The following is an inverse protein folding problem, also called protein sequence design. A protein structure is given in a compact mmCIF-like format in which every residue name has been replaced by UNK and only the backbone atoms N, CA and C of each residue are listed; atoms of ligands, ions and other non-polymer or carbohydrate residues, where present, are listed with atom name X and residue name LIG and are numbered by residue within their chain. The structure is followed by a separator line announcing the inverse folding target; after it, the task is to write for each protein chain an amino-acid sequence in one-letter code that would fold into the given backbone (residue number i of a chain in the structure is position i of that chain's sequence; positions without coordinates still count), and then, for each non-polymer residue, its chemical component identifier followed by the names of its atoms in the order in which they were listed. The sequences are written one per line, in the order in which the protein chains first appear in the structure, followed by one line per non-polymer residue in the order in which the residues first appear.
data_IF_444475492822
#
_entry.id   IF_444475492822
#
_cell.length_a   1.000
_cell.length_b   1.000
_cell.length_c   1.000
_cell.angle_alpha   90.00
_cell.angle_beta   90.00
_cell.angle_gamma   90.00
#
_symmetry.space_group_name_H-M   'P 1'
#
loop_
_entity.id
_entity.type
_entity.pdbx_description
1 polymer ?
#
# COMPACT_ATOMS: atom_id res chain seq x y z
N UNK A 1 11.64 -20.86 3.80
CA UNK A 1 11.99 -19.72 3.50
C UNK A 1 12.95 -18.94 4.71
N UNK A 2 13.99 -18.60 4.47
CA UNK A 2 15.20 -17.76 5.31
C UNK A 2 14.35 -16.58 5.48
N UNK A 3 15.05 -15.67 6.59
CA UNK A 3 15.04 -14.00 6.50
C UNK A 3 14.59 -13.06 5.20
N UNK A 4 15.52 -13.43 4.43
CA UNK A 4 16.01 -13.32 2.89
C UNK A 4 14.78 -13.17 2.06
N UNK A 5 14.42 -14.30 1.78
CA UNK A 5 13.21 -14.53 0.77
C UNK A 5 12.09 -14.14 2.04
N UNK A 6 11.66 -14.15 3.03
CA UNK A 6 10.68 -13.52 3.47
C UNK A 6 10.50 -12.39 3.08
N UNK A 7 11.65 -11.69 2.97
CA UNK A 7 11.51 -9.96 2.48
C UNK A 7 11.39 -9.88 0.89
N UNK A 8 12.10 -10.70 0.32
CA UNK A 8 11.74 -10.61 -1.12
C UNK A 8 10.54 -11.03 -1.12
N UNK A 9 9.80 -11.78 -0.87
CA UNK A 9 8.24 -12.30 -1.03
C UNK A 9 7.15 -11.44 -0.70
N UNK A 10 7.47 -10.66 0.53
CA UNK A 10 7.07 -9.21 0.94
C UNK A 10 6.76 -7.83 -0.28
N UNK A 11 8.30 -7.15 -0.20
CA UNK A 11 8.29 -6.42 -1.40
C UNK A 11 7.87 -6.97 -2.48
N UNK A 12 7.67 -8.18 -3.14
CA UNK A 12 7.36 -8.33 -4.41
C UNK A 12 5.52 -8.76 -4.95
N UNK A 13 5.29 -8.85 -3.96
CA UNK A 13 3.64 -9.69 -3.55
C UNK A 13 2.60 -9.00 -2.52
N UNK A 14 3.38 -7.76 -1.86
CA UNK A 14 2.60 -7.03 -1.23
C UNK A 14 2.01 -6.02 -1.28
N UNK A 15 0.74 -5.51 -2.17
CA UNK A 15 1.25 -4.13 -2.75
C UNK A 15 1.07 -2.96 -1.71
N UNK A 16 1.89 -2.17 -1.34
CA UNK A 16 1.41 -0.71 -0.25
C UNK A 16 0.03 -0.33 -0.52
N UNK A 17 -0.28 0.07 -1.33
CA UNK A 17 -1.73 0.32 -1.29
C UNK A 17 -2.93 -1.07 -0.89
N UNK A 18 -2.63 -1.98 -0.49
CA UNK A 18 -3.37 -2.71 -0.21
C UNK A 18 -3.09 -2.71 1.15
N UNK A 19 -1.58 -2.68 1.88
CA UNK A 19 -1.15 -2.39 3.67
C UNK A 19 -2.23 -0.98 3.92
N UNK A 20 -2.35 0.11 2.87
CA UNK A 20 -2.64 1.27 3.78
C UNK A 20 -3.83 1.09 3.80
N UNK A 21 -4.67 0.78 2.87
CA UNK A 21 -6.44 0.20 3.23
C UNK A 21 -6.62 -0.95 3.91
N UNK A 22 -5.57 -1.79 4.62
CA UNK A 22 -5.91 -2.33 5.62
C UNK A 22 -5.91 -1.95 6.68
N UNK A 23 -5.01 -1.08 6.90
CA UNK A 23 -4.86 -0.09 7.85
C UNK A 23 -5.82 0.89 8.10
N UNK A 24 -6.26 1.38 7.28
CA UNK A 24 -7.52 2.43 7.73
C UNK A 24 -6.89 3.47 7.39
N UNK A 25 -5.37 3.67 6.61
CA UNK A 25 -5.07 4.89 6.31
C UNK A 25 -5.55 5.84 5.03
N UNK A 26 -5.89 4.63 4.72
CA UNK A 26 -6.72 5.64 3.21
C UNK A 26 -7.87 4.73 2.69
N UNK A 27 -8.90 5.29 2.09
CA UNK A 27 -10.03 4.90 1.84
C UNK A 27 -9.85 3.42 0.62
N UNK A 28 -11.05 2.90 0.41
CA UNK A 28 -11.09 1.72 0.15
C UNK A 28 -11.03 1.86 -1.75
N UNK A 29 -11.58 3.11 -2.42
CA UNK A 29 -11.81 4.03 -3.42
C UNK A 29 -10.67 4.86 -3.90
N UNK A 30 -9.64 5.24 -2.76
CA UNK A 30 -8.26 5.91 -3.38
C UNK A 30 -8.09 6.09 -4.43
N UNK A 31 -7.68 6.90 -5.03
CA UNK A 31 -6.59 7.52 -6.54
C UNK A 31 -5.04 7.68 -5.70
N UNK A 32 -4.32 6.97 -6.22
CA UNK A 32 -3.22 6.51 -6.33
C UNK A 32 -2.32 7.78 -6.63
N UNK A 33 -3.34 9.13 -7.13
CA UNK A 33 -2.79 10.15 -7.89
C UNK A 33 -2.48 11.68 -6.74
N UNK A 34 -3.22 11.32 -5.58
CA UNK A 34 -3.76 12.09 -4.68
C UNK A 34 -2.67 11.67 -3.35
N UNK A 35 -2.31 12.78 -2.59
CA UNK A 35 -1.39 12.38 -1.43
C UNK A 35 -2.48 12.29 -0.10
N UNK A 36 -2.14 11.31 0.68
CA UNK A 36 -2.50 10.84 2.27
C UNK A 36 -1.94 11.02 3.54
N UNK A 37 -2.41 11.37 4.61
CA UNK A 37 -1.40 11.65 6.38
C UNK A 37 -0.27 10.42 5.79
N UNK A 38 0.45 10.71 6.52
CA UNK A 38 1.89 10.07 6.59
C UNK A 38 1.83 9.14 8.10
N UNK A 39 2.03 7.47 7.92
CA UNK A 39 1.19 6.90 8.90
C UNK A 39 2.28 6.90 10.01
N UNK A 40 3.58 7.58 9.64
CA UNK A 40 4.84 7.38 10.54
C UNK A 40 4.57 9.05 11.81
N UNK A 41 5.32 9.93 11.23
CA UNK A 41 4.58 11.06 11.29
C UNK A 41 3.24 11.66 12.47
N UNK A 42 3.12 11.48 13.52
CA UNK A 42 1.73 11.56 13.93
C UNK A 42 1.66 13.29 13.73
N UNK A 43 1.09 13.48 12.49
CA UNK A 43 0.35 15.22 12.04
C UNK A 43 -0.70 15.03 11.21
N UNK A 44 -1.21 15.90 12.04
CA UNK A 44 -2.75 15.87 11.11
C UNK A 44 -2.63 17.12 9.84
N UNK A 45 -1.58 16.81 9.04
CA UNK A 45 -1.38 17.33 7.80
C UNK A 45 -1.95 15.94 6.86
N UNK A 46 -3.39 16.51 6.20
CA UNK A 46 -3.59 15.31 5.23
C UNK A 46 -2.73 14.42 4.12
N UNK A 47 -1.71 15.88 3.55
CA UNK A 47 -1.95 15.55 2.28
C UNK A 47 0.46 15.47 1.82
N UNK A 48 0.67 14.85 3.29
CA UNK A 48 2.13 15.03 2.55
C UNK A 48 2.85 13.64 2.76
N UNK A 49 2.07 12.67 2.11
CA UNK A 49 2.31 11.03 1.46
C UNK A 49 2.37 10.94 0.41
N UNK A 50 3.05 10.12 -0.43
CA UNK A 50 2.49 9.82 -1.89
C UNK A 50 3.04 8.67 -1.99
N UNK A 51 2.31 8.04 -2.61
CA UNK A 51 2.47 6.01 -3.38
C UNK A 51 3.62 6.55 -4.35
N UNK A 52 4.68 5.86 -4.21
CA UNK A 52 5.83 6.06 -5.04
C UNK A 52 5.59 4.73 -6.04
N UNK A 53 6.53 4.51 -7.39
CA UNK A 53 6.30 3.51 -8.47
C UNK A 53 6.58 2.26 -8.01
N UNK A 54 7.85 1.86 -6.80
CA UNK A 54 8.83 1.30 -6.29
C UNK A 54 7.90 0.72 -5.18
N UNK A 55 6.64 0.74 -4.83
CA UNK A 55 5.72 -0.24 -3.78
C UNK A 55 6.28 0.65 -2.62
N UNK A 56 6.69 1.96 -2.35
CA UNK A 56 6.55 2.18 -0.76
C UNK A 56 5.93 3.77 -1.24
N UNK A 57 6.09 4.26 0.48
CA UNK A 57 5.42 5.82 0.54
C UNK A 57 6.48 6.93 0.99
N UNK A 58 6.37 7.67 0.05
CA UNK A 58 7.47 8.85 0.44
C UNK A 58 7.08 10.27 1.42
N UNK A 59 7.14 10.53 2.17
CA UNK A 59 7.03 11.68 2.78
C UNK A 59 7.64 12.94 2.77
N UNK A 60 6.95 13.83 2.48
CA UNK A 60 8.05 14.93 2.48
C UNK A 60 8.26 15.86 3.65
N UNK A 61 7.62 15.41 4.75
CA UNK A 61 7.57 15.85 5.86
C UNK A 61 9.21 15.38 6.97
N UNK A 62 8.80 14.12 6.95
CA UNK A 62 10.21 12.85 7.03
C UNK A 62 10.92 12.94 6.40
N UNK A 63 11.02 13.81 4.86
CA UNK A 63 12.32 13.51 3.86
C UNK A 63 12.66 12.30 3.66
N UNK A 64 11.70 11.30 3.97
CA UNK A 64 11.78 9.68 4.22
C UNK A 64 10.99 8.72 3.04
N UNK A 65 11.15 7.37 2.59
CA UNK A 65 10.77 7.03 1.86
C UNK A 65 10.59 5.49 3.00
N UNK A 66 9.43 4.94 3.20
CA UNK A 66 8.94 3.93 4.31
C UNK A 66 8.21 2.62 3.41
N UNK A 67 9.03 1.53 3.29
CA UNK A 67 8.65 0.25 3.20
C UNK A 67 7.49 -0.40 3.48
N UNK A 68 7.20 -1.56 3.32
CA UNK A 68 5.87 -2.25 3.94
C UNK A 68 6.15 -2.34 5.06
N UNK A 69 7.59 -3.08 5.70
CA UNK A 69 7.84 -3.37 6.98
C UNK A 69 7.72 -2.01 7.77
N UNK A 70 8.49 -1.13 6.92
CA UNK A 70 8.86 0.36 7.97
C UNK A 70 7.17 0.56 8.69
N UNK A 71 6.45 0.32 7.75
CA UNK A 71 4.90 1.25 7.98
C UNK A 71 3.90 0.13 9.05
N UNK A 72 4.11 -1.17 8.74
CA UNK A 72 3.47 -2.10 9.51
C UNK A 72 3.95 -2.18 10.63
N UNK A 73 5.58 -1.75 10.84
CA UNK A 73 6.07 -2.17 12.41
C UNK A 73 5.69 -0.84 13.00
N UNK A 74 5.59 0.43 12.33
CA UNK A 74 5.23 1.76 13.23
C UNK A 74 3.51 1.70 13.91
N UNK A 75 2.38 1.22 12.63
CA UNK A 75 1.60 1.41 12.56
C UNK A 75 0.91 0.11 13.65
N UNK A 76 1.66 -1.00 13.57
CA UNK A 76 1.64 -1.78 14.64
C UNK A 76 2.01 -2.28 16.44
N UNK A 77 2.87 -0.78 16.04
CA UNK A 77 4.04 -1.00 17.01
C UNK A 77 4.53 -1.92 17.48
N UNK A 78 5.71 -2.74 16.05
CA UNK A 78 5.95 -3.81 16.69
C UNK A 78 7.62 -3.56 16.50
N UNK A 79 8.08 -4.04 17.84
CA UNK A 79 9.38 -3.61 18.10
C UNK A 79 10.39 -4.13 17.72
N UNK A 80 10.20 -5.67 16.94
CA UNK A 80 10.97 -6.50 16.44
C UNK A 80 10.95 -7.22 15.35
N UNK A 81 12.13 -6.54 14.11
CA UNK A 81 11.33 -6.81 12.85
C UNK A 81 11.42 -8.15 12.41
N UNK A 82 11.78 -9.17 12.87
CA UNK A 82 11.41 -10.79 12.67
C UNK A 82 10.36 -11.09 13.09
N UNK A 83 9.47 -10.45 14.14
CA UNK A 83 8.20 -10.44 14.10
C UNK A 83 7.14 -9.86 13.27
N UNK A 84 7.62 -8.41 12.78
CA UNK A 84 6.87 -8.03 11.93
C UNK A 84 6.98 -8.86 10.55
N UNK A 85 7.66 -9.41 10.15
CA UNK A 85 8.06 -10.56 9.07
C UNK A 85 6.79 -11.34 9.20
N UNK A 86 7.01 -12.22 9.94
CA UNK A 86 6.22 -13.15 10.28
C UNK A 86 5.08 -13.14 10.08
N UNK A 87 4.06 -12.04 11.16
CA UNK A 87 3.06 -11.29 10.88
C UNK A 87 2.39 -11.31 9.43
N UNK A 88 3.18 -10.33 9.00
CA UNK A 88 3.15 -10.02 7.37
C UNK A 88 3.08 -11.13 6.37
N UNK A 89 3.94 -12.07 6.73
CA UNK A 89 3.81 -13.17 6.10
C UNK A 89 2.70 -14.31 6.08
N UNK A 90 2.29 -14.51 6.99
CA UNK A 90 1.43 -14.89 7.60
C UNK A 90 -0.17 -14.17 7.25
N UNK A 91 0.06 -12.88 7.51
CA UNK A 91 -1.05 -12.56 6.91
C UNK A 91 -1.34 -12.27 4.97
N UNK A 92 -0.65 -12.41 4.26
CA UNK A 92 -0.35 -12.58 3.18
C UNK A 92 -0.71 -14.19 2.54
N UNK A 93 -0.80 -15.29 3.40
CA UNK A 93 -1.75 -16.71 3.87
C UNK A 93 -3.27 -16.41 3.31
N UNK A 94 -3.68 -15.50 4.16
CA UNK A 94 -5.08 -15.22 4.72
C UNK A 94 -6.03 -15.27 3.51
N UNK A 95 -6.90 -15.89 3.77
CA UNK A 95 -8.42 -15.28 2.74
C UNK A 95 -8.70 -13.80 2.82
N UNK A 96 -8.34 -13.20 3.55
CA UNK A 96 -8.53 -11.64 3.78
C UNK A 96 -7.44 -11.32 2.63
N UNK A 97 -6.21 -11.06 2.67
CA UNK A 97 -5.61 -10.92 1.78
C UNK A 97 -5.85 -11.02 0.15
N UNK A 98 -6.12 -12.31 -0.10
CA UNK A 98 -6.55 -12.89 -0.87
C UNK A 98 -7.63 -11.45 -1.79
N UNK A 99 -8.56 -11.64 -0.93
CA UNK A 99 -9.58 -10.60 -1.74
C UNK A 99 -9.04 -9.08 -1.43
N UNK A 100 -8.60 -8.67 -0.51
CA UNK A 100 -8.06 -7.07 -1.14
C UNK A 100 -7.49 -7.29 -2.06
N UNK A 101 -6.35 -7.82 -2.40
CA UNK A 101 -5.24 -7.85 -3.66
C UNK A 101 -5.71 -8.29 -5.09
N UNK A 102 -7.01 -8.93 -4.87
CA UNK A 102 -7.89 -9.27 -5.79
C UNK A 102 -9.08 -7.76 -6.40
N UNK A 103 -9.53 -7.42 -5.10
CA UNK A 103 -10.26 -6.32 -5.53
C UNK A 103 -9.50 -4.93 -5.86
N UNK A 104 -8.00 -5.01 -5.48
CA UNK A 104 -6.89 -3.73 -6.21
C UNK A 104 -6.85 -4.06 -7.63
N UNK A 105 -6.52 -5.35 -7.97
CA UNK A 105 -6.55 -5.63 -9.42
C UNK A 105 -7.15 -5.55 -9.98
N UNK A 106 -9.09 -5.66 -9.95
CA UNK A 106 -10.05 -5.34 -10.60
C UNK A 106 -9.81 -3.86 -10.54
N UNK A 107 -9.67 -2.70 -9.24
CA UNK A 107 -10.17 -1.39 -9.90
C UNK A 107 -8.72 -0.78 -10.58
N UNK A 108 -7.72 -1.27 -11.08
CA UNK A 108 -7.11 -1.04 -11.52
C UNK A 108 -7.05 -1.37 -12.96
N UNK A 109 -7.99 -2.46 -13.16
CA UNK A 109 -8.20 -3.01 -14.45
C UNK A 109 -9.52 -2.39 -15.51
N UNK A 110 -10.32 -1.61 -14.46
CA UNK A 110 -10.97 -0.98 -15.09
C UNK A 110 -11.00 0.73 -15.34
N UNK A 111 -9.86 0.97 -14.58
CA UNK A 111 -9.31 2.87 -15.20
C UNK A 111 -8.63 2.31 -16.59
N UNK A 112 -8.39 1.05 -16.79
CA UNK A 112 -7.82 1.46 -17.89
C UNK A 112 -8.84 0.85 -19.49
N UNK A 113 -9.95 1.03 -19.42
CA UNK A 113 -10.59 1.16 -20.41
C UNK A 113 -10.92 2.28 -20.84
N UNK A 114 -10.63 3.12 -22.12
CA UNK A 114 -10.17 4.42 -22.65
C UNK A 114 -11.76 4.38 -22.72
N UNK A 115 -12.26 5.69 -22.25
CA UNK A 115 -13.41 5.82 -22.74
C UNK A 115 -13.64 6.82 -24.24
N UNK A 116 -13.99 5.49 -24.95
CA UNK A 116 -13.84 5.33 -26.99
C UNK A 116 -15.12 6.67 -26.84
N UNK A 117 -14.57 7.99 -26.97
CA UNK A 117 -15.09 9.03 -27.30
C UNK A 117 -16.12 8.41 -28.41
N UNK A 118 -17.41 8.44 -28.46
CA UNK A 118 -17.81 8.21 -29.49
C UNK A 118 -18.64 9.85 -29.62
N UNK A 119 -18.02 10.35 -30.64
CA UNK A 119 -18.45 11.69 -31.33
C UNK A 119 -19.23 11.63 -32.08
N UNK A 120 -20.48 11.26 -31.62
CA UNK A 120 -21.52 11.98 -33.09
C UNK A 120 -21.30 13.18 -33.15
N UNK A 121 -20.89 13.38 -34.91
CA UNK A 121 -21.11 14.29 -35.69
C UNK A 121 -22.56 14.17 -36.35
N UNK A 122 -22.95 15.50 -35.88
CA UNK A 122 -24.12 15.54 -36.63
C UNK A 122 -23.46 17.41 -37.12
#
# INVERSE_FOLDING_TARGET
MNHQDKIKHIKTNFPMIVLLKKLNIIPPNFNTKYRFPCPIHQGQNPTCCHLTSDNKIHCWKCCKDYDIIDVYMEIREIKTFNNALEKINNFMKTQEFKNLNKQQKSITKISYEPFEKTISTQ
#
